data_IF_388394949030
#
_entry.id   IF_388394949030
#
_cell.length_a   1.000
_cell.length_b   1.000
_cell.length_c   1.000
_cell.angle_alpha   90.00
_cell.angle_beta   90.00
_cell.angle_gamma   90.00
#
_symmetry.space_group_name_H-M   'P 1'
#
loop_
_entity.id
_entity.type
_entity.pdbx_description
1 polymer ?
#
# COMPACT_ATOMS: atom_id res chain seq x y z
N UNK A 1 -3.90 22.49 16.01
CA UNK A 1 -4.58 21.31 16.06
C UNK A 1 -4.58 20.65 14.84
N UNK A 2 -4.96 19.38 14.55
CA UNK A 2 -4.48 18.54 13.24
C UNK A 2 -5.77 19.10 12.37
N UNK A 3 -5.72 18.80 11.43
CA UNK A 3 -6.28 18.96 10.09
C UNK A 3 -7.39 17.46 9.41
N UNK A 4 -8.65 17.41 9.93
CA UNK A 4 -9.21 16.32 9.63
C UNK A 4 -8.97 16.24 7.84
N UNK A 5 -8.43 15.14 7.52
CA UNK A 5 -7.87 14.84 5.82
C UNK A 5 -9.34 14.58 5.24
N UNK A 6 -10.49 14.59 5.74
CA UNK A 6 -12.10 13.69 5.10
C UNK A 6 -12.40 14.94 5.09
N UNK A 7 -12.69 16.29 5.30
CA UNK A 7 -12.97 17.60 5.35
C UNK A 7 -12.53 17.91 3.75
N UNK A 8 -13.45 17.66 3.20
CA UNK A 8 -13.13 18.66 2.20
C UNK A 8 -12.83 20.38 2.17
N UNK A 9 -13.30 20.92 3.22
CA UNK A 9 -13.43 22.24 3.68
C UNK A 9 -11.71 22.89 4.08
N UNK A 10 -11.42 21.66 3.84
CA UNK A 10 -9.87 22.17 4.46
C UNK A 10 -8.77 22.44 3.40
N UNK A 11 -9.61 22.01 2.19
CA UNK A 11 -8.51 22.06 1.40
C UNK A 11 -9.06 23.40 0.11
N UNK A 12 -8.11 24.46 0.57
CA UNK A 12 -8.36 25.59 -0.39
C UNK A 12 -8.33 24.79 -2.17
N UNK A 13 -9.59 25.40 -2.58
CA UNK A 13 -10.02 25.38 -4.08
C UNK A 13 -9.40 26.65 -4.32
N UNK A 14 -7.92 26.46 -4.85
CA UNK A 14 -7.50 27.43 -5.95
C UNK A 14 -8.18 27.37 -7.61
N UNK A 15 -8.40 27.87 -7.80
CA UNK A 15 -8.82 28.30 -9.49
C UNK A 15 -7.63 27.70 -10.41
N UNK A 16 -6.37 27.52 -9.70
CA UNK A 16 -5.41 27.07 -10.73
C UNK A 16 -4.77 26.25 -10.08
N UNK A 17 -5.51 25.30 -9.45
CA UNK A 17 -4.88 24.13 -8.75
C UNK A 17 -5.30 22.51 -9.93
N UNK A 18 -6.17 22.72 -10.94
CA UNK A 18 -5.89 22.24 -11.99
C UNK A 18 -4.48 22.80 -12.59
N UNK A 19 -3.56 21.96 -11.78
CA UNK A 19 -2.07 21.95 -12.72
C UNK A 19 -2.95 21.04 -13.84
N UNK A 20 -2.73 21.31 -15.09
CA UNK A 20 -2.66 20.64 -15.88
C UNK A 20 -2.12 19.37 -15.95
N UNK A 21 -2.08 18.65 -15.32
CA UNK A 21 -0.60 17.31 -15.52
C UNK A 21 -1.19 16.71 -17.11
N UNK A 22 -0.74 17.40 -17.77
CA UNK A 22 -0.58 17.57 -19.51
C UNK A 22 0.68 16.62 -19.44
N UNK A 23 0.22 15.29 -19.12
CA UNK A 23 1.04 13.43 -19.45
C UNK A 23 2.48 13.82 -18.51
N UNK A 24 2.38 13.97 -17.08
CA UNK A 24 3.47 14.06 -16.39
C UNK A 24 4.10 12.55 -16.51
N UNK A 25 4.63 12.30 -17.45
CA UNK A 25 5.78 10.73 -17.52
C UNK A 25 6.10 11.05 -16.46
N UNK A 26 6.27 9.89 -15.27
CA UNK A 26 7.12 9.49 -14.70
C UNK A 26 8.05 9.03 -15.48
N UNK A 27 9.75 9.06 -15.30
CA UNK A 27 10.81 8.76 -15.33
C UNK A 27 10.84 7.41 -16.37
N UNK A 28 11.22 6.90 -17.49
CA UNK A 28 11.30 5.65 -18.09
C UNK A 28 11.49 4.67 -17.01
N UNK A 29 12.31 5.04 -15.94
CA UNK A 29 12.80 4.11 -15.18
C UNK A 29 11.92 4.10 -14.02
N UNK A 30 10.63 4.83 -13.19
CA UNK A 30 10.02 4.95 -12.73
C UNK A 30 8.71 4.15 -12.97
N UNK A 31 8.18 4.86 -14.95
CA UNK A 31 7.61 3.91 -15.46
C UNK A 31 7.37 2.42 -15.49
N UNK A 32 8.63 2.24 -15.69
CA UNK A 32 8.88 0.42 -15.58
C UNK A 32 9.04 -0.32 -14.40
N UNK A 33 8.99 0.51 -13.33
CA UNK A 33 8.64 0.09 -12.30
C UNK A 33 7.56 -0.17 -11.72
N UNK A 34 6.21 0.95 -12.13
CA UNK A 34 5.21 1.25 -12.05
C UNK A 34 4.57 -0.11 -12.89
N UNK A 35 5.11 -0.37 -14.33
CA UNK A 35 3.94 -1.56 -14.85
C UNK A 35 4.73 -2.84 -14.40
N UNK A 36 5.54 -2.92 -13.23
CA UNK A 36 5.81 -4.12 -13.05
C UNK A 36 4.52 -4.61 -12.71
N UNK A 37 4.49 -6.13 -13.03
CA UNK A 37 3.52 -7.18 -11.86
C UNK A 37 3.81 -6.88 -10.62
N UNK A 38 2.92 -6.77 -9.48
CA UNK A 38 2.97 -6.81 -8.37
C UNK A 38 3.23 -8.27 -8.17
N UNK A 39 3.95 -8.89 -7.69
CA UNK A 39 4.31 -10.27 -6.97
C UNK A 39 3.21 -10.38 -6.40
N UNK A 40 2.08 -11.18 -6.04
CA UNK A 40 1.19 -11.64 -4.75
C UNK A 40 2.01 -12.36 -3.66
N UNK A 41 2.93 -11.71 -3.44
CA UNK A 41 3.92 -11.76 -1.92
C UNK A 41 3.42 -10.86 -0.83
N UNK A 42 1.71 -10.81 -0.82
CA UNK A 42 0.80 -10.37 -0.04
C UNK A 42 0.41 -11.35 1.01
N UNK A 43 0.01 -10.66 2.01
CA UNK A 43 -0.32 -11.79 3.45
C UNK A 43 -1.67 -12.07 2.72
N UNK A 44 -2.18 -13.44 3.25
CA UNK A 44 -3.45 -13.59 3.76
C UNK A 44 -4.31 -12.66 4.32
N UNK A 45 -5.88 -12.62 3.47
CA UNK A 45 -6.71 -11.52 4.25
C UNK A 45 -6.35 -12.29 5.64
N UNK A 46 -7.32 -11.40 6.65
CA UNK A 46 -7.42 -12.05 7.86
C UNK A 46 -9.09 -12.44 7.81
N UNK A 47 -9.72 -12.97 6.96
CA UNK A 47 -10.89 -13.23 6.13
C UNK A 47 -11.15 -14.78 7.15
N UNK A 48 -9.73 -15.45 7.38
CA UNK A 48 -9.89 -17.07 8.01
C UNK A 48 -9.97 -17.44 9.93
N UNK A 49 -8.90 -16.09 9.92
CA UNK A 49 -8.68 -15.84 11.38
C UNK A 49 -9.59 -15.39 12.78
N UNK A 50 -9.81 -16.13 13.39
CA UNK A 50 -10.37 -15.96 14.67
C UNK A 50 -9.62 -14.15 15.30
N UNK A 51 -10.50 -13.46 15.47
CA UNK A 51 -10.48 -11.75 15.74
C UNK A 51 -10.17 -12.20 17.05
N UNK A 52 -10.63 -12.59 17.98
CA UNK A 52 -10.97 -12.51 19.07
C UNK A 52 -9.58 -12.66 20.33
N UNK A 53 -9.12 -14.15 19.10
CA UNK A 53 -7.26 -14.63 19.31
C UNK A 53 -6.38 -13.78 19.69
N UNK A 54 -6.15 -12.23 19.72
CA UNK A 54 -5.02 -11.52 19.40
C UNK A 54 -5.92 -10.20 19.02
N UNK A 55 -4.83 -9.05 19.09
CA UNK A 55 -4.86 -7.84 18.23
C UNK A 55 -4.32 -7.89 16.96
N UNK A 56 -5.23 -6.82 16.11
CA UNK A 56 -5.05 -6.67 14.96
C UNK A 56 -3.97 -6.74 14.10
N UNK A 57 -2.24 -6.38 14.94
CA UNK A 57 -1.04 -6.02 14.47
C UNK A 57 -0.40 -7.49 15.05
N UNK A 58 -0.98 -8.39 15.28
CA UNK A 58 -0.21 -9.58 16.12
C UNK A 58 -0.95 -10.90 14.68
N UNK A 59 -2.23 -10.23 14.89
CA UNK A 59 -3.06 -11.55 13.76
C UNK A 59 -2.60 -11.00 12.25
N UNK A 60 -2.24 -10.21 11.83
CA UNK A 60 -1.52 -9.46 10.62
C UNK A 60 -0.02 -10.12 10.53
N UNK A 61 0.85 -10.17 11.54
CA UNK A 61 2.22 -10.68 11.37
C UNK A 61 1.93 -12.55 11.89
N UNK A 62 0.48 -13.27 12.18
CA UNK A 62 0.84 -14.45 12.31
C UNK A 62 0.54 -15.19 11.49
N UNK A 63 -0.45 -14.39 10.11
CA UNK A 63 -0.96 -14.73 9.08
C UNK A 63 0.03 -14.57 7.55
N UNK A 64 1.12 -13.88 8.47
CA UNK A 64 2.34 -13.85 7.11
C UNK A 64 3.16 -14.61 6.56
N UNK A 65 3.18 -15.00 5.24
CA UNK A 65 3.57 -16.14 4.42
C UNK A 65 4.94 -16.01 4.35
N UNK A 66 5.99 -17.00 5.04
CA UNK A 66 7.35 -16.49 4.94
C UNK A 66 7.90 -17.41 4.06
N UNK A 67 8.37 -17.03 2.79
CA UNK A 67 8.77 -18.21 1.79
C UNK A 67 10.02 -18.35 2.34
N UNK A 68 10.48 -19.87 2.18
CA UNK A 68 11.31 -20.55 3.47
C UNK A 68 12.44 -20.85 1.63
N UNK A 69 13.59 -20.67 1.51
CA UNK A 69 14.06 -20.47 0.40
C UNK A 69 14.88 -22.00 0.98
N UNK A 70 14.77 -22.76 0.65
CA UNK A 70 15.93 -24.20 1.04
C UNK A 70 16.96 -24.30 0.76
N UNK A 71 17.51 -23.43 -0.32
CA UNK A 71 19.10 -23.19 -0.46
C UNK A 71 19.98 -22.49 0.12
N UNK A 72 19.03 -21.59 1.30
CA UNK A 72 20.00 -20.86 2.07
C UNK A 72 20.24 -21.37 3.17
N UNK A 73 20.41 -22.69 3.46
CA UNK A 73 20.69 -23.27 4.39
C UNK A 73 21.80 -24.24 3.99
N UNK A 74 22.95 -24.00 3.10
CA UNK A 74 24.24 -25.32 3.00
C UNK A 74 25.10 -24.25 3.51
#
# INVERSE_FOLDING_TARGET
MAVDPTDPGTFTETEDDSVELDDVEASEADAAEQHKNVTPEQDDPLTEVDRDAANEADLVEQSRVVSLDEDDYR
#
